data_IF_355900155976
#
_entry.id   IF_355900155976
#
_cell.length_a   1.000
_cell.length_b   1.000
_cell.length_c   1.000
_cell.angle_alpha   90.00
_cell.angle_beta   90.00
_cell.angle_gamma   90.00
#
_symmetry.space_group_name_H-M   'P 1'
#
loop_
_entity.id
_entity.type
_entity.pdbx_description
1 polymer ?
#
# COMPACT_ATOMS: atom_id res chain seq x y z
N UNK A 1 -19.07 4.69 -12.26
CA UNK A 1 -17.95 4.95 -12.43
C UNK A 1 -18.37 6.65 -12.25
N UNK A 2 -16.81 7.19 -12.02
CA UNK A 2 -16.85 9.06 -11.41
C UNK A 2 -15.66 9.50 -12.97
N UNK A 3 -16.61 10.72 -13.88
CA UNK A 3 -15.66 11.14 -14.74
C UNK A 3 -14.97 11.99 -13.86
N UNK A 4 -13.75 12.16 -13.87
CA UNK A 4 -13.18 13.12 -13.50
C UNK A 4 -12.53 14.36 -14.40
N UNK A 5 -13.42 14.01 -15.66
CA UNK A 5 -12.95 15.14 -16.53
C UNK A 5 -14.20 16.43 -16.35
N UNK A 6 -15.17 16.10 -15.68
CA UNK A 6 -16.14 17.07 -15.93
C UNK A 6 -16.50 17.32 -14.06
N UNK A 7 -17.30 18.47 -13.43
CA UNK A 7 -17.61 18.91 -12.81
C UNK A 7 -16.63 19.59 -11.28
N UNK A 8 -16.89 20.01 -10.63
CA UNK A 8 -15.98 20.43 -9.21
C UNK A 8 -15.09 19.41 -8.41
N UNK A 9 -13.26 19.53 -8.91
CA UNK A 9 -11.91 19.14 -8.71
C UNK A 9 -12.62 18.32 -6.91
N UNK A 10 -12.92 19.00 -6.16
CA UNK A 10 -13.08 19.07 -5.27
C UNK A 10 -13.81 17.92 -4.55
N UNK A 11 -15.44 17.89 -5.16
CA UNK A 11 -16.42 16.89 -4.86
C UNK A 11 -16.29 15.72 -5.40
N UNK A 12 -15.13 15.62 -6.80
CA UNK A 12 -14.70 14.47 -7.32
C UNK A 12 -14.16 14.12 -6.49
N UNK A 13 -12.84 14.24 -6.14
CA UNK A 13 -11.44 13.59 -4.96
C UNK A 13 -12.53 13.18 -3.93
N UNK A 14 -13.40 13.96 -3.18
CA UNK A 14 -13.88 13.29 -2.12
C UNK A 14 -14.84 12.15 -2.08
N UNK A 15 -15.70 12.33 -2.96
CA UNK A 15 -16.44 11.08 -3.25
C UNK A 15 -15.71 9.86 -3.83
N UNK A 16 -14.71 10.25 -4.34
CA UNK A 16 -13.72 9.26 -4.60
C UNK A 16 -12.91 8.42 -3.40
N UNK A 17 -12.54 9.38 -2.72
CA UNK A 17 -11.35 9.26 -1.37
C UNK A 17 -12.28 8.32 -0.82
N UNK A 18 -13.43 9.04 0.14
CA UNK A 18 -14.06 8.33 1.06
C UNK A 18 -14.33 6.85 0.86
N UNK A 19 -14.69 6.30 0.01
CA UNK A 19 -14.61 4.52 -0.31
C UNK A 19 -13.63 4.46 -0.30
N UNK A 20 -12.71 4.87 -0.49
CA UNK A 20 -11.37 3.99 -0.43
C UNK A 20 -10.42 4.49 0.75
N UNK A 21 -11.16 5.32 1.59
CA UNK A 21 -10.56 5.47 3.08
C UNK A 21 -10.81 4.50 3.83
N UNK A 22 -12.38 4.57 3.72
CA UNK A 22 -13.27 3.36 4.55
C UNK A 22 -12.66 1.80 4.60
N UNK A 23 -12.50 1.75 2.70
CA UNK A 23 -11.48 0.73 2.64
C UNK A 23 -10.35 -0.05 3.66
N UNK A 24 -9.32 1.27 3.24
CA UNK A 24 -8.06 1.32 3.84
C UNK A 24 -8.34 0.39 5.39
N UNK A 25 -9.05 1.57 5.85
CA UNK A 25 -8.94 1.13 7.46
C UNK A 25 -10.09 -0.08 7.57
N UNK A 26 -11.36 -0.08 7.08
CA UNK A 26 -11.28 -1.90 7.47
C UNK A 26 -10.39 -2.73 7.16
N UNK A 27 -9.45 -2.78 5.94
CA UNK A 27 -8.23 -3.36 5.86
C UNK A 27 -7.00 -3.55 6.68
N UNK A 28 -7.18 -2.88 7.60
CA UNK A 28 -6.40 -2.31 8.65
C UNK A 28 -6.56 -3.45 9.85
N UNK A 29 -8.20 -2.78 10.41
CA UNK A 29 -8.78 -3.85 10.91
C UNK A 29 -9.49 -5.03 11.21
N UNK A 30 -8.87 -5.37 9.54
CA UNK A 30 -9.01 -6.46 10.00
C UNK A 30 -7.86 -7.80 9.66
N UNK A 31 -6.72 -6.99 9.67
CA UNK A 31 -5.25 -7.61 9.73
C UNK A 31 -5.05 -7.84 11.85
N UNK A 32 -5.78 -6.89 12.22
CA UNK A 32 -5.61 -6.46 13.62
C UNK A 32 -6.30 -7.96 14.32
N UNK A 33 -7.67 -8.21 13.62
CA UNK A 33 -8.60 -9.36 14.26
C UNK A 33 -7.63 -10.48 13.71
N UNK A 34 -7.09 -10.85 12.41
CA UNK A 34 -6.52 -11.80 11.81
C UNK A 34 -5.67 -11.96 12.97
N UNK A 35 -4.88 -11.55 13.25
CA UNK A 35 -3.52 -11.47 14.04
C UNK A 35 -3.98 -12.11 15.51
N UNK A 36 -5.14 -10.89 16.41
CA UNK A 36 -5.84 -11.81 17.25
C UNK A 36 -6.13 -12.87 17.29
N UNK A 37 -6.85 -13.13 16.31
CA UNK A 37 -7.18 -14.90 16.10
C UNK A 37 -6.30 -15.94 16.07
N UNK A 38 -5.17 -15.45 15.49
CA UNK A 38 -4.02 -16.56 15.47
C UNK A 38 -3.19 -16.64 16.95
N UNK A 39 -3.43 -15.10 17.38
CA UNK A 39 -2.08 -15.07 18.77
C UNK A 39 -2.92 -16.04 19.66
N UNK A 40 -4.74 -16.44 19.83
CA UNK A 40 -5.28 -16.53 20.81
C UNK A 40 -5.49 -18.04 20.90
N UNK A 41 -5.76 -18.79 19.92
CA UNK A 41 -6.60 -19.60 19.59
C UNK A 41 -5.39 -20.60 18.97
N UNK A 42 -3.86 -20.29 18.45
CA UNK A 42 -3.09 -21.32 17.69
C UNK A 42 -1.72 -21.10 18.73
N UNK A 43 -1.29 -19.83 18.77
CA UNK A 43 -0.38 -19.63 20.20
C UNK A 43 0.79 -18.72 19.78
N UNK A 44 1.67 -18.21 20.75
CA UNK A 44 2.74 -17.61 20.46
C UNK A 44 3.68 -18.11 19.28
N UNK A 45 3.48 -19.55 18.88
CA UNK A 45 4.86 -20.11 17.92
C UNK A 45 4.28 -19.56 16.86
N UNK A 46 2.64 -19.77 16.45
CA UNK A 46 2.11 -19.25 15.24
C UNK A 46 2.46 -17.86 14.80
N UNK A 47 2.02 -16.97 15.76
CA UNK A 47 2.34 -15.46 15.58
C UNK A 47 4.05 -15.65 14.92
N UNK A 48 4.54 -16.11 15.31
CA UNK A 48 6.30 -16.02 15.35
C UNK A 48 6.50 -17.07 13.93
N UNK A 49 5.65 -17.82 13.15
CA UNK A 49 5.73 -18.52 12.28
C UNK A 49 5.35 -17.41 11.20
N UNK A 50 3.82 -16.95 11.23
CA UNK A 50 3.60 -15.85 10.38
C UNK A 50 4.70 -14.96 10.11
N UNK A 51 4.89 -13.85 11.51
CA UNK A 51 5.84 -13.15 11.64
C UNK A 51 7.04 -13.25 10.87
N UNK A 52 7.91 -14.73 10.52
CA UNK A 52 9.19 -14.79 9.72
C UNK A 52 8.55 -14.90 8.05
N UNK A 53 7.61 -15.42 7.97
CA UNK A 53 6.91 -15.77 6.45
C UNK A 53 6.07 -13.95 6.01
N UNK A 54 6.03 -13.00 6.90
CA UNK A 54 5.41 -12.01 6.25
C UNK A 54 6.30 -10.44 5.35
N UNK A 55 7.99 -10.63 6.05
CA UNK A 55 8.91 -9.99 4.97
C UNK A 55 8.92 -10.86 3.37
N UNK A 56 8.99 -12.16 3.22
CA UNK A 56 8.82 -12.62 2.11
C UNK A 56 7.60 -12.64 1.18
N UNK A 57 6.49 -12.15 1.71
CA UNK A 57 5.18 -12.49 1.30
C UNK A 57 5.00 -10.54 0.67
N UNK A 58 5.55 -9.70 1.70
CA UNK A 58 5.22 -8.37 1.35
C UNK A 58 6.30 -7.77 0.17
N UNK A 59 7.72 -8.56 -0.27
CA UNK A 59 8.82 -8.63 -1.03
C UNK A 59 7.28 -8.55 -2.27
N UNK A 60 6.90 -10.13 -2.38
CA UNK A 60 6.05 -11.08 -3.32
C UNK A 60 4.96 -9.58 -3.98
N UNK A 61 4.34 -9.42 -2.84
CA UNK A 61 3.24 -8.00 -3.32
C UNK A 61 3.36 -6.61 -3.38
N UNK A 62 4.26 -6.50 -3.14
CA UNK A 62 5.65 -5.19 -3.81
C UNK A 62 5.51 -5.12 -5.22
N UNK A 63 5.68 -5.89 -5.96
CA UNK A 63 5.98 -6.33 -7.31
C UNK A 63 5.07 -5.78 -8.04
N UNK A 64 3.44 -6.71 -7.38
CA UNK A 64 2.40 -6.85 -7.71
C UNK A 64 1.44 -5.04 -7.86
N UNK A 65 1.70 -4.43 -6.52
CA UNK A 65 1.34 -3.66 -6.50
C UNK A 65 1.90 -2.58 -7.17
N UNK A 66 3.23 -2.22 -7.63
CA UNK A 66 3.41 -1.36 -8.63
C UNK A 66 3.10 -2.25 -10.24
N UNK A 67 3.03 -2.75 -10.36
CA UNK A 67 2.14 -3.56 -11.61
C UNK A 67 0.56 -2.83 -11.83
N UNK A 68 0.16 -2.96 -10.66
CA UNK A 68 -1.32 -2.21 -10.90
C UNK A 68 -1.63 -1.12 -10.44
N UNK A 69 -0.49 -0.14 -9.83
CA UNK A 69 -0.61 0.87 -10.03
C UNK A 69 -0.45 1.42 -11.57
N UNK A 70 0.55 0.60 -12.16
CA UNK A 70 0.42 1.00 -13.74
C UNK A 70 -0.42 0.81 -14.26
N UNK A 71 -1.05 -0.47 -13.82
CA UNK A 71 -2.34 -0.63 -15.04
C UNK A 71 -3.41 0.60 -14.61
N UNK A 72 -3.58 1.18 -13.16
CA UNK A 72 -4.35 1.92 -12.62
C UNK A 72 -4.35 3.32 -13.90
N UNK A 73 -3.06 3.78 -14.16
CA UNK A 73 -2.55 4.75 -14.61
C UNK A 73 -2.82 4.79 -16.00
N UNK A 74 -2.72 3.55 -16.71
CA UNK A 74 -3.01 3.95 -18.16
C UNK A 74 -4.65 3.34 -18.31
N UNK A 75 -5.14 2.60 -17.67
CA UNK A 75 -6.93 2.50 -17.66
C UNK A 75 -7.08 3.99 -17.37
N UNK A 76 -6.77 4.59 -16.27
CA UNK A 76 -7.30 5.83 -16.75
C UNK A 76 -7.47 6.71 -17.66
N UNK A 77 -6.05 6.87 -18.15
CA UNK A 77 -5.66 7.68 -19.50
C UNK A 77 -6.85 7.61 -20.21
N UNK A 78 -6.75 6.18 -20.88
CA UNK A 78 -7.89 5.48 -22.22
C UNK A 78 -9.12 5.88 -21.84
N UNK A 79 -9.93 5.67 -20.19
CA UNK A 79 -11.02 6.14 -20.24
C UNK A 79 -11.52 7.53 -20.13
N UNK A 80 -10.25 8.70 -19.95
CA UNK A 80 -10.49 10.04 -19.83
C UNK A 80 -10.02 10.14 -21.22
N UNK A 81 -9.86 9.56 -22.00
CA UNK A 81 -9.68 10.03 -23.48
C UNK A 81 -10.58 9.38 -24.09
N UNK A 82 -11.93 8.43 -23.67
CA UNK A 82 -13.26 7.90 -24.56
C UNK A 82 -12.61 6.85 -25.46
N UNK A 83 -11.44 6.62 -25.33
CA UNK A 83 -10.86 5.16 -26.08
C UNK A 83 -10.69 3.66 -24.81
N UNK A 84 -11.88 3.71 -24.99
CA UNK A 84 -12.77 2.26 -24.55
C UNK A 84 -12.32 1.02 -25.92
N UNK A 85 -11.45 0.69 -26.60
CA UNK A 85 -11.18 -0.01 -27.79
C UNK A 85 -9.69 -0.33 -26.89
N UNK A 86 -8.86 0.75 -26.82
CA UNK A 86 -7.21 0.80 -26.44
C UNK A 86 -7.63 0.30 -24.53
N UNK A 87 -8.48 0.98 -24.39
CA UNK A 87 -8.91 0.65 -22.59
C UNK A 87 -8.95 -1.07 -22.49
N UNK A 88 -10.24 -1.38 -23.55
CA UNK A 88 -10.06 -2.87 -23.36
C UNK A 88 -8.92 -4.02 -23.40
N UNK A 89 -8.37 -3.12 -24.32
CA UNK A 89 -6.95 -4.24 -24.52
C UNK A 89 -6.24 -3.81 -23.30
N UNK A 90 -6.60 -2.83 -22.71
CA UNK A 90 -5.47 -2.91 -21.63
C UNK A 90 -6.01 -3.55 -20.56
N UNK A 91 -7.08 -3.47 -20.56
CA UNK A 91 -7.24 -4.76 -19.19
C UNK A 91 -7.23 -6.50 -19.27
N UNK A 92 -7.05 -6.23 -20.70
CA UNK A 92 -6.78 -7.57 -21.49
C UNK A 92 -5.66 -7.81 -21.43
N UNK A 93 -4.40 -7.33 -21.30
CA UNK A 93 -3.15 -7.24 -21.56
C UNK A 93 -2.90 -7.48 -19.84
N UNK A 94 -3.50 -6.70 -19.28
CA UNK A 94 -3.01 -6.46 -17.56
C UNK A 94 -3.06 -7.73 -17.10
N UNK A 95 -4.34 -8.56 -17.18
CA UNK A 95 -5.14 -9.57 -16.54
C UNK A 95 -3.88 -10.43 -17.63
N UNK A 96 -3.69 -10.64 -18.63
CA UNK A 96 -2.68 -11.51 -19.06
C UNK A 96 -1.63 -11.64 -18.66
N UNK A 97 -1.34 -10.40 -18.17
CA UNK A 97 0.48 -10.25 -17.78
C UNK A 97 0.47 -10.95 -16.07
N UNK A 98 -0.50 -10.27 -15.04
CA UNK A 98 -0.75 -10.37 -13.69
C UNK A 98 -0.98 -12.05 -13.55
N UNK A 99 -1.56 -12.37 -14.66
CA UNK A 99 -1.76 -14.21 -14.54
C UNK A 99 -0.60 -14.44 -14.62
N UNK A 100 0.21 -14.45 -15.80
CA UNK A 100 1.34 -15.22 -15.63
C UNK A 100 2.51 -15.09 -14.80
N UNK A 101 2.40 -13.57 -14.29
CA UNK A 101 3.18 -12.76 -13.14
C UNK A 101 3.15 -14.05 -11.85
N UNK A 102 1.54 -13.99 -11.63
CA UNK A 102 1.70 -14.72 -10.31
C UNK A 102 1.56 -16.20 -10.78
N UNK A 103 1.76 -16.77 -11.81
CA UNK A 103 1.72 -18.22 -12.21
C UNK A 103 3.61 -18.45 -11.99
N UNK A 104 4.23 -17.61 -12.28
CA UNK A 104 5.39 -17.55 -12.49
C UNK A 104 6.31 -17.02 -10.58
N UNK A 105 5.42 -16.15 -9.58
CA UNK A 105 5.85 -16.24 -8.62
C UNK A 105 5.81 -17.66 -7.74
N UNK A 106 4.80 -18.09 -8.08
CA UNK A 106 4.04 -19.07 -7.47
C UNK A 106 4.73 -20.40 -7.39
N UNK A 107 5.45 -20.76 -8.93
CA UNK A 107 6.14 -22.45 -9.16
C UNK A 107 7.22 -21.57 -8.80
N UNK A 108 8.32 -20.26 -8.94
CA UNK A 108 9.54 -19.92 -8.71
C UNK A 108 9.54 -19.93 -6.76
N UNK A 109 8.33 -19.78 -6.56
CA UNK A 109 8.29 -19.18 -4.86
C UNK A 109 8.39 -20.47 -4.01
N UNK A 110 7.38 -21.87 -4.47
CA UNK A 110 7.46 -23.20 -4.00
C UNK A 110 8.53 -23.80 -4.32
N UNK A 111 9.57 -23.64 -4.90
CA UNK A 111 10.98 -24.47 -5.76
C UNK A 111 11.63 -24.08 -4.70
N UNK A 112 11.66 -22.65 -4.35
CA UNK A 112 12.69 -21.89 -3.27
C UNK A 112 12.18 -21.45 -1.96
N UNK A 113 11.15 -21.83 -1.50
CA UNK A 113 10.29 -21.89 -0.22
C UNK A 113 11.26 -21.74 0.84
N UNK A 114 11.87 -22.95 0.52
CA UNK A 114 12.85 -23.20 2.28
C UNK A 114 14.07 -22.29 1.71
N UNK A 115 14.89 -22.35 1.13
CA UNK A 115 16.13 -20.94 0.83
C UNK A 115 15.26 -19.61 1.35
N UNK A 116 14.08 -19.78 0.95
CA UNK A 116 13.71 -18.12 1.70
C UNK A 116 13.65 -17.84 2.89
N UNK A 117 13.21 -18.50 3.12
CA UNK A 117 13.01 -18.67 4.45
C UNK A 117 14.23 -18.64 5.24
N UNK A 118 15.22 -19.31 5.17
CA UNK A 118 16.92 -19.38 5.62
C UNK A 118 17.66 -18.19 5.30
N UNK A 119 16.83 -17.51 4.28
CA UNK A 119 17.40 -16.10 3.75
C UNK A 119 17.23 -15.23 4.62
N UNK A 120 16.04 -15.58 5.14
CA UNK A 120 15.36 -14.51 6.62
C UNK A 120 15.69 -14.28 7.87
N UNK A 121 16.54 -15.82 7.99
CA UNK A 121 17.32 -16.49 9.58
C UNK A 121 15.68 -16.93 10.34
N UNK A 122 14.68 -17.56 9.46
CA UNK A 122 13.51 -18.26 10.19
C UNK A 122 14.34 -19.50 11.46
N UNK A 123 14.14 -18.84 12.32
CA UNK A 123 14.18 -20.19 13.54
C UNK A 123 13.83 -21.54 13.64
N UNK A 124 14.77 -22.92 13.96
CA UNK A 124 14.19 -24.24 13.61
C UNK A 124 12.81 -24.37 14.05
N UNK A 125 13.00 -24.08 15.42
CA UNK A 125 11.57 -23.86 16.20
C UNK A 125 10.00 -23.73 15.80
N UNK A 126 10.05 -22.35 14.81
CA UNK A 126 9.18 -21.93 13.91
C UNK A 126 9.42 -22.28 12.27
N UNK A 127 10.08 -22.85 11.88
CA UNK A 127 10.47 -23.09 10.52
C UNK A 127 9.47 -24.23 10.22
N UNK A 128 8.93 -25.09 10.51
CA UNK A 128 8.15 -26.44 9.74
C UNK A 128 6.51 -25.00 9.66
N UNK A 129 6.22 -24.38 10.90
CA UNK A 129 4.94 -23.57 10.71
C UNK A 129 5.07 -22.51 10.01
N UNK A 130 6.11 -21.62 9.62
CA UNK A 130 6.52 -21.05 8.53
C UNK A 130 6.37 -21.30 7.52
N UNK A 131 7.15 -22.95 7.18
CA UNK A 131 7.18 -23.27 5.76
C UNK A 131 5.71 -23.74 5.09
N UNK A 132 4.97 -24.29 6.55
CA UNK A 132 3.94 -24.38 5.78
C UNK A 132 2.79 -23.10 5.46
N UNK A 133 2.96 -22.24 6.55
CA UNK A 133 1.65 -21.25 5.71
C UNK A 133 2.48 -20.17 5.06
N UNK A 134 3.66 -20.06 4.20
CA UNK A 134 4.20 -19.78 3.25
C UNK A 134 4.16 -20.50 2.01
N UNK A 135 3.75 -21.62 2.14
CA UNK A 135 3.63 -22.42 1.12
C UNK A 135 2.13 -22.74 0.63
N UNK A 136 1.36 -22.18 1.82
CA UNK A 136 -0.20 -22.36 1.10
C UNK A 136 -0.31 -21.30 0.35
N UNK A 137 0.20 -19.94 1.18
CA UNK A 137 0.19 -18.53 0.90
C UNK A 137 0.98 -18.11 -0.90
N UNK A 138 1.65 -19.01 -1.07
CA UNK A 138 2.16 -19.04 -2.23
C UNK A 138 1.59 -19.54 -3.47
N UNK A 139 0.51 -20.63 -3.13
CA UNK A 139 -0.36 -21.22 -3.52
C UNK A 139 -1.91 -20.38 -3.99
N UNK A 140 -2.32 -19.11 -3.19
CA UNK A 140 -3.01 -18.66 -2.87
C UNK A 140 -2.58 -16.96 -3.48
N UNK A 141 -1.24 -17.16 -4.07
CA UNK A 141 -0.78 -15.49 -4.78
C UNK A 141 -2.22 -15.47 -6.20
N UNK A 142 -2.36 -16.11 -7.32
CA UNK A 142 -3.47 -16.03 -7.98
C UNK A 142 -4.34 -15.57 -7.85
N UNK A 143 -5.17 -15.46 -6.95
CA UNK A 143 -6.48 -14.81 -6.25
C UNK A 143 -5.91 -13.47 -5.78
N UNK A 144 -5.26 -13.68 -5.16
CA UNK A 144 -4.24 -12.28 -4.38
C UNK A 144 -4.07 -11.39 -5.23
N UNK A 145 -3.60 -11.40 -6.50
CA UNK A 145 -2.94 -10.90 -7.71
C UNK A 145 -4.35 -10.68 -8.48
N UNK A 146 -5.25 -11.45 -8.50
CA UNK A 146 -6.30 -10.61 -9.18
C UNK A 146 -7.28 -10.32 -8.52
N UNK A 147 -7.93 -10.23 -6.97
CA UNK A 147 -7.96 -8.96 -6.34
C UNK A 147 -7.56 -7.63 -6.47
N UNK A 148 -6.55 -7.39 -6.30
CA UNK A 148 -5.70 -6.38 -6.54
C UNK A 148 -5.40 -5.51 -7.86
N UNK A 149 -5.53 -6.67 -8.83
CA UNK A 149 -5.95 -5.99 -10.58
C UNK A 149 -7.03 -5.90 -10.64
N UNK A 150 -8.16 -6.42 -10.64
CA UNK A 150 -9.77 -5.94 -10.64
C UNK A 150 -9.64 -4.33 -10.14
N UNK A 151 -9.45 -4.42 -8.72
CA UNK A 151 -9.71 -3.49 -8.07
C UNK A 151 -8.64 -2.11 -8.82
N UNK A 152 -7.53 -2.44 -9.00
CA UNK A 152 -6.67 -0.78 -9.91
C UNK A 152 -7.62 -0.95 -11.24
N UNK A 153 -8.09 -1.66 -11.89
CA UNK A 153 -8.95 -1.28 -13.45
C UNK A 153 -9.99 -0.25 -12.76
N UNK A 154 -10.54 -0.76 -11.85
CA UNK A 154 -11.86 -0.29 -11.19
C UNK A 154 -11.75 0.82 -10.49
N UNK A 155 -10.60 1.11 -10.11
CA UNK A 155 -9.60 2.35 -9.64
C UNK A 155 -9.87 3.20 -11.00
N UNK A 156 -8.94 2.86 -12.04
CA UNK A 156 -8.85 3.56 -13.02
C UNK A 156 -9.64 3.95 -14.13
N UNK A 157 -11.13 3.24 -13.68
CA UNK A 157 -12.30 3.85 -14.25
C UNK A 157 -13.13 4.94 -13.70
N UNK A 158 -12.52 5.34 -12.63
CA UNK A 158 -13.53 6.08 -11.09
C UNK A 158 -14.29 5.62 -10.23
N UNK A 159 -14.31 3.82 -10.14
CA UNK A 159 -14.84 3.31 -9.32
C UNK A 159 -14.27 2.97 -8.28
N UNK A 160 -14.40 3.65 -7.07
CA UNK A 160 -14.22 3.42 -5.59
C UNK A 160 -14.94 2.83 -4.69
N UNK A 161 -16.14 2.49 -5.31
CA UNK A 161 -17.27 2.03 -4.15
C UNK A 161 -17.04 0.44 -4.61
N UNK A 162 -17.14 0.06 -5.66
CA UNK A 162 -17.30 -1.92 -6.17
C UNK A 162 -15.98 -2.28 -5.21
N UNK A 163 -14.82 -1.75 -5.11
CA UNK A 163 -13.72 -1.81 -3.65
C UNK A 163 -13.84 -2.15 -2.99
N UNK A 164 -14.83 -0.86 -2.11
CA UNK A 164 -14.90 -1.29 -0.85
C UNK A 164 -15.82 -1.99 -0.60
N UNK A 165 -16.91 -2.61 -1.12
CA UNK A 165 -17.98 -3.49 -0.79
C UNK A 165 -17.36 -4.90 -0.98
N UNK A 166 -16.34 -5.02 -1.64
CA UNK A 166 -15.64 -6.45 -2.01
C UNK A 166 -14.99 -6.66 -1.44
N UNK A 167 -14.13 -5.33 -0.33
CA UNK A 167 -13.42 -5.15 0.89
C UNK A 167 -14.54 -5.77 2.14
N UNK A 168 -15.24 -5.42 2.32
CA UNK A 168 -16.33 -5.22 3.29
C UNK A 168 -16.88 -7.07 3.57
N UNK A 169 -17.26 -7.59 2.30
CA UNK A 169 -17.38 -8.91 2.18
C UNK A 169 -16.63 -9.77 2.62
N UNK A 170 -15.31 -9.66 1.68
CA UNK A 170 -14.34 -10.95 1.57
C UNK A 170 -13.66 -10.26 3.34
N UNK A 171 -13.83 -9.67 4.18
CA UNK A 171 -13.61 -9.28 5.71
C UNK A 171 -14.02 -9.70 6.27
N UNK A 172 -15.70 -9.90 6.10
CA UNK A 172 -16.10 -10.97 6.64
C UNK A 172 -16.62 -12.29 6.63
N UNK A 173 -16.70 -12.57 5.37
CA UNK A 173 -16.39 -14.21 4.80
C UNK A 173 -14.73 -14.66 5.52
N UNK A 174 -13.78 -13.45 5.47
CA UNK A 174 -12.84 -14.61 6.00
C UNK A 174 -12.32 -13.90 7.56
N UNK A 175 -13.23 -13.74 7.80
CA UNK A 175 -13.06 -13.54 9.80
C UNK A 175 -14.06 -14.72 9.92
N UNK A 176 -15.54 -15.12 9.15
CA UNK A 176 -15.91 -16.48 8.88
C UNK A 176 -15.28 -17.82 8.74
N UNK A 177 -14.45 -17.93 7.89
CA UNK A 177 -13.56 -18.91 7.80
C UNK A 177 -12.31 -18.99 8.66
N UNK A 178 -11.99 -18.49 9.41
CA UNK A 178 -10.73 -17.90 10.20
C UNK A 178 -11.39 -18.75 11.36
N UNK A 179 -13.03 -18.35 12.00
CA UNK A 179 -13.30 -18.89 13.02
C UNK A 179 -13.22 -20.40 12.80
N UNK A 180 -13.72 -20.70 11.67
CA UNK A 180 -14.31 -22.25 11.04
C UNK A 180 -13.41 -22.86 11.19
N UNK A 181 -12.23 -22.28 10.83
CA UNK A 181 -11.00 -23.12 10.49
C UNK A 181 -10.42 -23.49 11.61
N UNK A 182 -9.57 -22.16 11.86
CA UNK A 182 -8.59 -22.45 13.71
C UNK A 182 -9.44 -23.30 14.67
N UNK A 183 -10.79 -22.58 15.10
CA UNK A 183 -10.75 -22.98 16.68
C UNK A 183 -11.74 -24.24 16.36
N UNK A 184 -12.71 -23.82 15.33
CA UNK A 184 -13.62 -24.67 14.74
C UNK A 184 -13.34 -26.45 14.65
N UNK A 185 -12.25 -26.45 13.75
CA UNK A 185 -11.82 -27.47 13.07
C UNK A 185 -10.48 -27.98 13.44
N UNK A 186 -9.66 -26.79 13.86
CA UNK A 186 -8.41 -26.82 14.58
C UNK A 186 -7.24 -27.15 13.80
N UNK A 187 -7.50 -26.66 12.34
CA UNK A 187 -6.37 -26.41 11.19
C UNK A 187 -5.16 -25.53 11.34
N UNK A 188 -5.21 -24.66 13.34
CA UNK A 188 -4.26 -24.48 13.19
C UNK A 188 -3.58 -22.91 12.07
N UNK A 189 -2.24 -23.05 11.95
CA UNK A 189 -1.59 -21.96 11.24
C UNK A 189 -2.24 -22.38 9.68
N UNK A 190 -2.54 -23.56 9.41
CA UNK A 190 -2.26 -23.76 7.60
C UNK A 190 -4.45 -23.43 7.83
N UNK A 191 -5.10 -23.50 8.70
CA UNK A 191 -6.64 -23.00 8.63
C UNK A 191 -6.42 -21.53 8.83
N UNK A 192 -5.53 -20.35 9.21
CA UNK A 192 -5.73 -19.14 8.81
C UNK A 192 -5.11 -18.89 7.66
N UNK A 193 -4.19 -19.86 6.63
CA UNK A 193 -3.60 -19.49 5.18
C UNK A 193 -4.89 -20.17 4.41
N UNK A 194 -5.73 -21.15 4.88
CA UNK A 194 -6.33 -21.30 4.17
C UNK A 194 -7.54 -20.81 4.05
N UNK A 195 -8.58 -19.89 5.12
CA UNK A 195 -9.48 -18.90 4.95
C UNK A 195 -9.04 -17.93 4.03
N UNK A 196 -7.63 -17.62 4.71
CA UNK A 196 -7.39 -16.13 3.36
C UNK A 196 -7.24 -16.77 2.03
N UNK A 197 -7.34 -17.80 1.53
CA UNK A 197 -6.94 -18.03 0.22
C UNK A 197 -8.15 -18.45 -0.48
N UNK A 198 -9.27 -18.55 0.11
CA UNK A 198 -10.53 -19.06 -0.18
C UNK A 198 -11.37 -18.08 -0.34
N UNK A 199 -11.34 -16.96 0.71
CA UNK A 199 -11.59 -15.67 0.82
C UNK A 199 -11.24 -14.76 -0.30
N UNK A 200 -10.24 -14.98 -1.05
CA UNK A 200 -9.38 -14.31 -1.58
C UNK A 200 -9.83 -14.91 -3.03
N UNK A 201 -9.92 -16.42 -3.19
CA UNK A 201 -10.81 -16.79 -4.45
C UNK A 201 -12.30 -16.94 -4.70
N UNK A 202 -12.73 -16.81 -3.82
CA UNK A 202 -14.26 -16.21 -4.08
C UNK A 202 -14.54 -15.22 -4.57
N UNK A 203 -13.78 -13.69 -3.86
CA UNK A 203 -13.83 -12.52 -3.96
C UNK A 203 -13.31 -12.20 -5.54
N UNK A 204 -12.40 -12.87 -5.91
CA UNK A 204 -12.23 -12.10 -7.40
C UNK A 204 -12.90 -13.32 -8.11
N UNK A 205 -13.72 -14.48 -8.02
CA UNK A 205 -14.88 -14.94 -8.87
C UNK A 205 -16.34 -14.10 -8.65
N UNK A 206 -16.24 -13.48 -7.25
CA UNK A 206 -17.50 -12.36 -7.47
C UNK A 206 -17.20 -11.34 -8.03
N UNK A 207 -15.92 -10.74 -7.76
CA UNK A 207 -15.80 -9.87 -8.72
C UNK A 207 -15.57 -9.50 -10.25
N UNK A 208 -14.98 -10.74 -10.41
CA UNK A 208 -15.34 -10.64 -12.30
C UNK A 208 -16.81 -11.27 -12.72
N UNK A 209 -17.43 -11.65 -11.69
CA UNK A 209 -18.85 -11.84 -11.93
C UNK A 209 -19.80 -10.36 -12.22
N UNK A 210 -19.72 -9.77 -10.97
CA UNK A 210 -20.02 -8.13 -10.59
C UNK A 210 -19.37 -7.43 -11.88
N UNK A 211 -18.10 -7.50 -12.39
CA UNK A 211 -17.98 -6.39 -13.25
C UNK A 211 -18.37 -6.81 -14.60
N UNK A 212 -18.63 -8.12 -14.97
CA UNK A 212 -19.02 -8.48 -16.07
C UNK A 212 -20.20 -7.90 -16.01
N UNK A 213 -21.24 -7.48 -15.01
CA UNK A 213 -22.50 -7.56 -15.18
C UNK A 213 -23.20 -6.17 -14.94
N UNK A 214 -22.12 -5.29 -14.31
CA UNK A 214 -22.22 -3.71 -14.22
C UNK A 214 -21.27 -2.85 -15.15
N UNK A 215 -20.45 -3.30 -15.92
CA UNK A 215 -19.44 -2.65 -16.35
C UNK A 215 -19.50 -3.24 -17.87
N UNK A 216 -20.26 -3.31 -18.97
CA UNK A 216 -20.07 -3.86 -20.27
C UNK A 216 -18.70 -3.84 -20.74
N UNK A 217 -18.39 -2.45 -20.32
CA UNK A 217 -17.26 -1.95 -21.16
C UNK A 217 -15.96 -2.25 -21.24
N UNK A 218 -15.60 -2.88 -20.04
CA UNK A 218 -14.40 -3.85 -18.98
C UNK A 218 -14.83 -5.29 -18.69
N UNK A 219 -15.63 -5.90 -19.58
CA UNK A 219 -15.91 -7.16 -19.76
C UNK A 219 -15.03 -7.97 -19.62
N UNK A 220 -14.90 -9.08 -18.80
CA UNK A 220 -13.96 -10.42 -18.77
C UNK A 220 -14.38 -11.25 -19.26
N UNK A 221 -13.81 -11.49 -20.48
CA UNK A 221 -14.37 -12.74 -21.37
C UNK A 221 -12.61 -13.21 -21.88
N UNK A 222 -12.38 -14.67 -20.91
CA UNK A 222 -10.97 -15.45 -21.17
C UNK A 222 -10.67 -16.09 -22.29
N UNK A 223 -11.76 -16.37 -23.19
CA UNK A 223 -11.70 -16.48 -24.74
C UNK A 223 -11.01 -15.84 -25.52
N UNK A 224 -11.14 -14.76 -25.42
CA UNK A 224 -11.47 -12.97 -26.27
C UNK A 224 -10.46 -12.12 -25.33
N UNK A 225 -9.34 -12.44 -24.63
CA UNK A 225 -8.38 -11.91 -23.88
C UNK A 225 -7.54 -11.62 -25.13
N UNK A 226 -7.22 -10.24 -25.46
CA UNK A 226 -5.75 -9.41 -26.74
C UNK A 226 -4.74 -9.10 -25.67
N UNK A 227 -3.54 -9.45 -26.04
CA UNK A 227 -2.25 -9.36 -25.35
C UNK A 227 -1.92 -8.01 -26.48
N UNK A 228 -1.52 -7.08 -26.04
CA UNK A 228 -0.93 -5.71 -26.22
C UNK A 228 0.20 -5.60 -26.25
N UNK A 229 1.42 -5.34 -26.99
CA UNK A 229 2.79 -5.57 -26.87
C UNK A 229 3.38 -3.61 -26.14
N UNK A 230 2.51 -2.83 -26.66
CA UNK A 230 3.01 -1.61 -26.43
C UNK A 230 2.94 -1.29 -25.45
N UNK A 231 0.98 -1.74 -24.89
CA UNK A 231 0.25 -1.42 -23.24
C UNK A 231 1.37 -1.88 -22.55
N UNK A 232 1.57 -3.36 -22.61
CA UNK A 232 2.24 -4.18 -21.93
C UNK A 232 3.59 -3.41 -21.41
N UNK A 233 4.48 -2.74 -22.59
CA UNK A 233 5.62 -2.29 -22.31
C UNK A 233 5.55 -0.90 -21.41
N UNK A 234 4.48 -0.18 -21.90
CA UNK A 234 4.00 1.00 -20.89
C UNK A 234 3.63 0.83 -19.43
N UNK A 235 2.83 -0.79 -19.44
CA UNK A 235 2.23 -1.01 -17.94
C UNK A 235 3.54 -1.35 -17.09
N UNK A 236 4.96 -1.76 -17.42
CA UNK A 236 6.24 -2.84 -17.23
C UNK A 236 7.19 -1.02 -16.79
N UNK A 237 6.94 -0.11 -17.69
CA UNK A 237 7.52 1.03 -17.41
C UNK A 237 7.22 2.03 -16.42
N UNK A 238 5.61 2.00 -16.30
CA UNK A 238 5.22 2.96 -14.86
C UNK A 238 5.09 1.82 -14.03
N UNK A 239 4.69 0.28 -14.29
CA UNK A 239 4.99 -0.71 -12.86
C UNK A 239 6.09 -0.68 -12.14
N UNK A 240 6.84 -0.82 -12.75
CA UNK A 240 8.25 -1.62 -12.47
C UNK A 240 8.93 -0.17 -11.33
N UNK A 241 9.19 0.55 -12.00
CA UNK A 241 9.66 1.73 -10.64
C UNK A 241 8.50 1.72 -9.37
N UNK A 242 7.31 1.68 -9.23
CA UNK A 242 6.55 1.54 -8.41
C UNK A 242 7.11 0.50 -7.58
N UNK A 243 6.69 -1.38 -8.38
CA UNK A 243 7.28 -1.63 -7.27
C UNK A 243 8.65 -1.92 -6.86
N UNK A 244 9.48 -1.27 -7.57
CA UNK A 244 10.85 -1.36 -6.96
C UNK A 244 10.88 -0.29 -5.43
N UNK A 245 10.60 0.95 -5.81
CA UNK A 245 10.05 1.74 -4.92
C UNK A 245 9.88 0.92 -3.30
N UNK A 246 8.56 0.34 -3.73
CA UNK A 246 8.19 -0.43 -2.42
C UNK A 246 8.80 -1.41 -1.18
N UNK A 247 9.71 -2.05 -2.22
CA UNK A 247 10.82 -3.19 -1.96
C UNK A 247 11.88 -2.54 -1.37
N UNK A 248 12.20 -1.18 -1.91
CA UNK A 248 13.08 -0.71 -1.48
C UNK A 248 12.51 0.22 0.13
N UNK A 249 11.60 0.40 0.33
CA UNK A 249 11.22 1.09 1.23
C UNK A 249 10.93 0.05 2.53
N UNK A 250 10.57 -1.10 2.43
CA UNK A 250 10.85 -2.33 2.93
C UNK A 250 11.76 -2.68 3.48
N UNK A 251 12.69 -2.59 2.58
CA UNK A 251 14.33 -3.03 3.02
C UNK A 251 14.91 -1.80 3.87
N UNK A 252 14.84 -0.63 3.38
CA UNK A 252 14.81 0.60 3.64
C UNK A 252 14.26 0.48 6.26
N UNK A 253 13.11 0.37 6.06
CA UNK A 253 12.49 -0.07 7.13
C UNK A 253 13.01 -0.88 7.86
N UNK A 254 13.68 -2.20 7.39
CA UNK A 254 14.71 -2.87 8.07
C UNK A 254 15.90 -2.44 8.72
N UNK A 255 16.91 -1.56 7.93
CA UNK A 255 17.60 -0.92 8.05
C UNK A 255 17.68 0.17 9.28
N UNK A 256 16.48 0.78 9.51
CA UNK A 256 16.33 2.17 10.35
C UNK A 256 15.74 0.71 11.45
N UNK A 257 15.16 -0.15 11.75
CA UNK A 257 15.01 -1.43 12.57
C UNK A 257 16.28 -1.72 13.55
N UNK A 258 17.69 -1.64 12.74
CA UNK A 258 19.05 -1.67 12.81
C UNK A 258 19.36 -0.58 13.97
N UNK A 259 18.80 0.59 13.32
CA UNK A 259 19.47 1.44 14.03
C UNK A 259 18.57 1.44 15.50
N UNK A 260 17.41 1.43 15.12
CA UNK A 260 16.96 0.92 16.80
C UNK A 260 16.90 0.14 17.73
N UNK A 261 17.49 -1.28 16.98
CA UNK A 261 18.01 -2.01 18.10
C UNK A 261 19.13 -2.06 18.87
N UNK A 262 20.29 -0.90 18.05
CA UNK A 262 21.29 -0.66 18.79
C UNK A 262 21.20 -0.47 20.31
N UNK A 263 19.74 0.47 20.70
CA UNK A 263 19.02 1.21 21.96
C UNK A 263 18.87 -0.25 22.41
N UNK A 264 18.27 -1.17 22.08
CA UNK A 264 17.86 -1.89 23.09
C UNK A 264 18.72 -3.14 24.00
N UNK A 265 20.10 -3.20 23.41
CA UNK A 265 21.40 -3.53 24.65
C UNK A 265 21.21 -2.74 25.80
N UNK A 266 20.51 -1.26 25.35
CA UNK A 266 20.72 -0.84 26.79
C UNK A 266 19.45 -0.72 27.55
N UNK A 267 18.13 0.02 26.40
CA UNK A 267 16.84 0.10 26.35
C UNK A 267 16.00 -1.05 25.62
N UNK A 268 15.30 -1.75 26.25
CA UNK A 268 14.12 -2.50 25.34
C UNK A 268 13.42 -1.62 25.48
N UNK A 269 12.81 -0.55 26.05
CA UNK A 269 11.55 -0.11 26.22
C UNK A 269 11.39 0.74 25.03
N UNK A 270 12.49 1.20 24.23
CA UNK A 270 13.11 2.20 23.07
C UNK A 270 12.21 1.46 21.98
N UNK A 271 12.74 -0.14 21.58
CA UNK A 271 11.70 -0.82 20.48
C UNK A 271 10.52 -0.76 20.69
N UNK A 272 9.81 -1.10 21.76
CA UNK A 272 8.48 -1.63 22.42
C UNK A 272 8.00 -0.28 22.17
N UNK A 273 8.26 0.95 22.21
CA UNK A 273 7.34 2.17 22.13
C UNK A 273 7.82 2.39 20.43
N UNK A 274 8.58 2.17 19.88
CA UNK A 274 8.78 2.16 18.10
C UNK A 274 7.75 1.56 17.54
N UNK A 275 7.98 -0.05 18.24
CA UNK A 275 7.05 -0.83 17.64
C UNK A 275 5.30 -0.66 17.69
N UNK A 276 5.30 0.42 19.08
CA UNK A 276 3.54 0.71 18.93
C UNK A 276 3.39 1.69 18.26
N UNK A 277 4.39 3.21 18.44
CA UNK A 277 4.00 4.06 17.28
C UNK A 277 4.04 3.76 15.64
N UNK A 278 4.70 3.11 15.33
CA UNK A 278 4.91 2.49 13.75
C UNK A 278 3.16 2.02 13.53
N UNK A 279 2.68 1.21 14.57
CA UNK A 279 1.38 1.18 14.31
C UNK A 279 0.32 2.01 13.97
N UNK A 280 0.39 3.04 14.95
CA UNK A 280 -0.16 4.29 14.99
C UNK A 280 -0.11 5.18 14.05
N UNK A 281 1.54 5.12 13.42
CA UNK A 281 2.02 5.61 11.93
C UNK A 281 1.06 5.24 10.72
N UNK A 282 1.27 4.24 10.68
CA UNK A 282 0.21 3.14 9.55
C UNK A 282 -0.72 3.64 9.16
N UNK A 283 -2.13 3.77 10.34
CA UNK A 283 -3.27 4.47 10.72
C UNK A 283 -2.60 6.05 10.30
N UNK A 284 -2.25 6.44 10.82
CA UNK A 284 -2.48 8.16 10.02
C UNK A 284 -1.94 8.20 8.75
N UNK A 285 -0.95 7.46 8.22
CA UNK A 285 -0.63 7.86 7.22
C UNK A 285 -1.40 7.23 6.01
N UNK A 286 -2.74 6.34 6.13
CA UNK A 286 -3.81 5.69 5.18
C UNK A 286 -4.17 6.73 4.65
N UNK A 287 -4.47 8.04 4.93
CA UNK A 287 -5.36 8.92 4.23
C UNK A 287 -4.40 9.66 3.11
N UNK A 288 -3.05 9.70 3.41
CA UNK A 288 -2.68 10.69 2.46
C UNK A 288 -2.36 9.68 1.54
N UNK A 289 -1.66 8.28 1.72
CA UNK A 289 -1.98 7.64 0.64
C UNK A 289 -2.97 6.76 -0.04
N UNK A 290 -4.49 7.28 0.42
CA UNK A 290 -5.69 7.32 -0.50
C UNK A 290 -5.97 8.48 -1.34
N UNK A 291 -5.36 9.83 -0.75
CA UNK A 291 -5.29 11.11 -1.21
C UNK A 291 -4.39 10.76 -2.72
N UNK A 292 -3.38 10.55 -2.45
CA UNK A 292 -2.07 10.18 -3.56
C UNK A 292 -2.62 9.28 -4.81
N UNK A 293 -3.41 7.87 -4.03
CA UNK A 293 -4.32 7.19 -5.26
C UNK A 293 -5.32 7.81 -6.29
N UNK A 294 -6.17 8.68 -5.37
CA UNK A 294 -7.53 9.80 -6.06
C UNK A 294 -6.47 10.59 -6.99
N UNK A 295 -5.78 11.40 -6.49
CA UNK A 295 -5.22 12.39 -7.26
C UNK A 295 -4.43 11.88 -8.55
N UNK A 296 -3.74 10.66 -8.33
CA UNK A 296 -3.17 9.79 -9.76
C UNK A 296 -4.48 9.25 -10.62
N UNK A 297 -5.66 8.96 -10.09
CA UNK A 297 -6.48 8.39 -11.06
C UNK A 297 -7.55 9.96 -11.84
N UNK A 298 -7.54 11.11 -11.03
CA UNK A 298 -7.52 11.83 -11.07
C UNK A 298 -6.74 12.81 -12.60
N UNK A 299 -5.48 12.93 -12.37
CA UNK A 299 -4.27 13.04 -13.46
C UNK A 299 -4.42 12.81 -14.69
N UNK A 300 -4.83 11.30 -14.65
CA UNK A 300 -3.99 10.32 -16.01
C UNK A 300 -5.78 10.50 -16.87
N UNK A 301 -6.99 10.63 -15.69
CA UNK A 301 -8.21 10.64 -16.85
C UNK A 301 -8.43 12.14 -17.58
N UNK A 302 -7.47 13.29 -16.85
CA UNK A 302 -7.11 14.84 -17.46
C UNK A 302 -6.39 14.47 -18.64
N UNK A 303 -5.50 13.90 -18.46
CA UNK A 303 -4.28 13.34 -19.05
C UNK A 303 -4.56 13.17 -20.55
N UNK A 304 -5.79 11.88 -19.97
CA UNK A 304 -6.24 11.34 -20.85
C UNK A 304 -7.42 12.33 -21.94
N UNK A 305 -7.93 12.78 -21.50
CA UNK A 305 -9.10 14.07 -22.16
C UNK A 305 -8.36 15.32 -22.76
N UNK A 306 -6.97 15.58 -22.39
CA UNK A 306 -6.05 16.68 -22.98
C UNK A 306 -6.56 17.57 -21.95
N UNK A 307 -7.51 17.59 -20.49
CA UNK A 307 -7.86 18.88 -20.56
C UNK A 307 -6.59 18.69 -18.61
N UNK A 308 -5.52 19.55 -19.32
CA UNK A 308 -3.89 19.82 -17.86
C UNK A 308 -4.56 21.25 -17.66
N UNK A 309 -5.31 21.68 -18.18
CA UNK A 309 -5.80 23.09 -16.94
C UNK A 309 -6.58 22.78 -15.65
N UNK A 310 -7.04 21.19 -15.70
CA UNK A 310 -7.94 21.36 -14.42
C UNK A 310 -7.13 20.24 -13.52
N UNK A 311 -5.72 20.10 -13.71
CA UNK A 311 -5.11 18.99 -13.04
C UNK A 311 -4.40 20.13 -11.66
N UNK A 312 -3.85 21.51 -11.74
CA UNK A 312 -4.00 21.85 -11.18
C UNK A 312 -4.77 22.63 -9.46
N UNK A 313 -6.14 22.80 -9.97
CA UNK A 313 -7.50 22.95 -9.43
C UNK A 313 -7.21 22.01 -8.65
N UNK A 314 -7.32 20.20 -9.35
CA UNK A 314 -7.22 19.01 -8.71
C UNK A 314 -6.51 19.13 -7.52
N UNK A 315 -5.04 19.72 -8.00
CA UNK A 315 -3.79 19.51 -6.67
C UNK A 315 -4.39 20.34 -5.63
N UNK A 316 -4.18 21.29 -5.95
CA UNK A 316 -4.86 22.51 -4.71
C UNK A 316 -6.20 21.87 -4.17
N UNK A 317 -7.22 20.98 -5.08
CA UNK A 317 -8.03 20.56 -3.95
C UNK A 317 -7.85 19.18 -3.42
N UNK A 318 -6.81 18.21 -3.66
CA UNK A 318 -6.25 17.43 -2.72
C UNK A 318 -5.41 17.69 -1.80
N UNK A 319 -4.77 18.76 -2.11
CA UNK A 319 -3.82 19.28 -0.86
C UNK A 319 -4.74 20.14 0.01
N UNK A 320 -5.64 20.70 0.11
CA UNK A 320 -7.09 21.36 0.86
C UNK A 320 -7.04 20.25 1.38
N UNK A 321 -7.89 19.49 1.13
CA UNK A 321 -8.47 18.22 1.72
C UNK A 321 -7.69 17.29 2.43
N UNK A 322 -6.83 17.32 1.95
CA UNK A 322 -5.43 16.08 2.63
C UNK A 322 -4.76 17.05 4.23
N UNK A 323 -4.56 18.07 3.61
CA UNK A 323 -4.23 18.79 4.88
C UNK A 323 -5.27 19.14 6.25
N UNK A 324 -6.35 19.26 5.98
CA UNK A 324 -7.47 19.44 6.47
C UNK A 324 -7.30 18.37 7.36
N UNK A 325 -7.40 17.34 7.11
CA UNK A 325 -7.64 16.47 7.78
C UNK A 325 -6.34 15.74 8.55
N UNK A 326 -5.22 15.65 8.15
CA UNK A 326 -3.58 15.69 8.22
C UNK A 326 -3.60 16.06 9.32
N UNK A 327 -4.02 18.06 9.83
CA UNK A 327 -4.03 18.19 10.56
C UNK A 327 -4.79 18.28 11.99
N UNK A 328 -5.97 17.13 11.60
CA UNK A 328 -7.27 17.25 12.36
C UNK A 328 -6.26 15.97 12.88
N UNK A 329 -6.10 14.62 11.99
CA UNK A 329 -5.09 14.03 12.92
C UNK A 329 -4.41 14.03 13.55
N UNK A 330 -3.45 14.73 13.13
CA UNK A 330 -2.27 15.17 14.02
C UNK A 330 -2.32 15.66 15.32
N UNK A 331 -3.42 16.91 14.97
CA UNK A 331 -3.88 17.54 16.40
C UNK A 331 -4.50 16.52 17.55
N UNK A 332 -5.42 15.25 16.90
CA UNK A 332 -5.96 14.18 17.48
C UNK A 332 -4.62 13.14 18.44
N UNK A 333 -3.89 13.52 17.50
CA UNK A 333 -2.73 12.30 17.62
C UNK A 333 -2.01 13.09 19.16
N UNK A 334 -1.55 14.62 18.94
CA UNK A 334 -0.50 14.98 19.84
C UNK A 334 -1.74 15.47 21.63
N UNK A 335 -2.74 15.08 21.36
CA UNK A 335 -3.40 15.52 22.56
C UNK A 335 -4.07 14.32 23.56
N UNK A 336 -4.55 13.28 22.38
CA UNK A 336 -4.27 11.62 22.94
C UNK A 336 -3.18 10.94 22.69
N UNK A 337 -1.55 11.44 22.08
CA UNK A 337 -0.75 10.53 22.53
C UNK A 337 -0.47 9.59 23.97
N UNK A 338 -0.97 10.39 25.00
CA UNK A 338 -0.71 9.29 26.44
C UNK A 338 -1.84 8.24 26.73
N UNK A 339 -3.44 8.91 26.31
CA UNK A 339 -3.95 7.52 26.00
C UNK A 339 -3.91 7.00 24.76
N UNK A 340 -3.51 7.10 23.62
CA UNK A 340 -2.77 5.79 22.60
C UNK A 340 -2.10 5.13 22.70
N UNK A 341 -0.94 5.19 23.62
CA UNK A 341 -0.08 4.98 24.16
C UNK A 341 -0.69 3.53 25.25
N UNK A 342 -1.21 4.45 25.97
CA UNK A 342 -1.65 3.38 27.20
C UNK A 342 -2.71 2.03 26.70
N UNK A 343 -3.30 2.39 25.74
CA UNK A 343 -4.26 1.83 24.97
C UNK A 343 -3.57 0.20 24.42
N UNK A 344 -2.00 0.21 23.98
CA UNK A 344 -1.04 -0.52 23.56
C UNK A 344 -0.62 -1.26 24.70
N UNK A 345 -0.60 -0.85 26.00
CA UNK A 345 0.51 -0.75 26.73
C UNK A 345 -0.06 -1.25 28.39
N UNK A 346 -1.20 -1.63 28.37
CA UNK A 346 -1.93 -1.93 29.80
C UNK A 346 -0.99 -2.28 30.71
N UNK A 347 -0.14 -3.31 30.85
CA UNK A 347 0.73 -3.36 31.41
C UNK A 347 2.11 -2.96 31.86
N UNK A 348 2.42 -1.97 30.63
CA UNK A 348 3.73 -1.35 30.79
C UNK A 348 4.22 -0.31 30.86
N UNK A 349 5.77 -0.66 31.42
CA UNK A 349 6.86 0.16 32.10
C UNK A 349 6.26 2.23 31.69
N UNK A 350 6.05 2.70 32.89
CA UNK A 350 5.48 4.23 32.23
C UNK A 350 6.82 4.57 31.37
N UNK A 351 8.35 4.32 31.29
CA UNK A 351 9.08 4.83 30.42
C UNK A 351 8.72 4.62 28.89
N UNK A 352 8.33 3.52 28.35
CA UNK A 352 7.73 3.40 27.36
C UNK A 352 6.52 4.64 26.78
N UNK A 353 5.86 4.63 27.53
CA UNK A 353 4.33 6.15 27.35
C UNK A 353 5.28 7.05 27.41
N UNK A 354 6.18 7.35 27.81
CA UNK A 354 6.88 8.58 27.87
C UNK A 354 7.71 8.38 26.33
N UNK A 355 8.69 7.89 26.07
CA UNK A 355 9.30 7.37 24.38
C UNK A 355 8.33 7.35 23.90
N UNK A 356 7.38 6.72 23.75
CA UNK A 356 6.43 6.89 22.35
C UNK A 356 5.58 8.28 22.74
N UNK A 357 5.15 8.42 23.31
CA UNK A 357 4.42 9.96 23.70
C UNK A 357 5.55 11.09 22.74
N UNK A 358 6.37 11.07 23.22
CA UNK A 358 8.04 11.92 22.57
C UNK A 358 8.07 12.09 21.15
N UNK A 359 8.55 10.45 20.63
CA UNK A 359 8.18 10.10 19.47
C UNK A 359 7.04 11.10 18.39
N UNK A 360 5.78 10.32 18.82
CA UNK A 360 4.50 10.87 18.58
C UNK A 360 4.62 12.85 18.62
N UNK A 361 5.32 12.86 19.45
CA UNK A 361 4.84 14.72 19.33
C UNK A 361 5.66 15.14 18.41
N UNK A 362 7.22 14.97 18.41
CA UNK A 362 7.79 14.44 17.01
C UNK A 362 7.34 14.83 16.00
N UNK A 363 6.87 13.70 15.44
CA UNK A 363 6.12 13.29 14.12
C UNK A 363 5.07 13.90 13.48
N UNK A 364 3.61 14.03 14.73
CA UNK A 364 2.76 13.98 14.32
C UNK A 364 2.81 15.65 13.64
N UNK A 365 3.17 16.70 14.02
CA UNK A 365 3.20 18.18 13.50
C UNK A 365 3.25 18.14 11.70
N UNK A 366 4.46 17.32 10.83
CA UNK A 366 4.88 17.21 10.15
C UNK A 366 4.51 16.09 9.04
N UNK A 367 3.04 15.80 9.65
CA UNK A 367 2.34 14.84 9.67
C UNK A 367 1.57 15.22 7.24
N UNK A 368 1.46 16.88 7.83
CA UNK A 368 1.12 17.38 6.84
C UNK A 368 2.55 18.11 5.67
N UNK A 369 3.33 17.50 5.78
CA UNK A 369 4.62 17.74 5.03
C UNK A 369 4.33 16.26 4.47
N UNK A 370 4.28 15.40 5.00
CA UNK A 370 4.20 14.01 4.53
C UNK A 370 3.24 13.65 3.52
N UNK A 371 1.87 14.71 3.69
CA UNK A 371 0.69 14.64 2.78
C UNK A 371 1.06 15.16 1.96
N UNK A 372 1.45 16.06 1.65
CA UNK A 372 2.03 16.94 0.53
C UNK A 372 3.01 16.35 -0.45
N UNK A 373 4.15 15.21 0.30
CA UNK A 373 4.90 15.08 -0.58
C UNK A 373 4.04 13.89 -1.75
N UNK A 374 3.25 13.15 -0.89
CA UNK A 374 2.31 12.12 -1.25
C UNK A 374 1.21 12.71 -2.38
N UNK A 375 0.54 13.74 -2.56
CA UNK A 375 -0.01 14.26 -3.28
C UNK A 375 0.31 14.78 -4.13
N UNK A 376 1.64 15.33 -4.57
CA UNK A 376 3.09 15.75 -5.54
C UNK A 376 3.35 14.60 -6.22
N UNK A 377 3.14 13.54 -5.23
CA UNK A 377 4.33 11.93 -6.39
C UNK A 377 3.11 11.42 -6.95
N UNK A 378 1.92 11.27 -6.21
CA UNK A 378 0.44 10.78 -6.95
C UNK A 378 0.45 11.44 -8.39
N UNK A 379 -0.09 12.78 -8.35
CA UNK A 379 0.39 13.47 -9.56
C UNK A 379 1.13 13.07 -10.90
N UNK A 380 2.18 13.01 -10.49
CA UNK A 380 3.46 12.89 -11.37
C UNK A 380 3.18 10.82 -11.79
N UNK A 381 2.56 9.77 -10.92
CA UNK A 381 2.01 8.84 -11.08
C UNK A 381 0.95 8.97 -11.85
N UNK A 382 0.30 9.31 -11.83
CA UNK A 382 -1.31 9.64 -12.94
C UNK A 382 -0.97 10.34 -13.99
N UNK A 383 0.43 11.35 -13.95
CA UNK A 383 1.08 11.17 -15.60
C UNK A 383 1.51 10.08 -16.29
N UNK A 384 2.09 9.13 -15.52
CA UNK A 384 3.06 7.79 -15.79
C UNK A 384 4.03 8.12 -15.80
N UNK A 385 4.47 9.36 -14.82
CA UNK A 385 6.08 9.38 -14.21
C UNK A 385 6.22 9.06 -13.24
N UNK A 386 6.53 7.51 -13.18
CA UNK A 386 6.69 6.77 -11.75
C UNK A 386 8.40 6.85 -11.38
N UNK A 387 9.16 6.97 -12.20
CA UNK A 387 10.72 6.96 -11.78
C UNK A 387 11.40 8.15 -10.66
N UNK A 388 10.31 9.42 -11.23
CA UNK A 388 11.00 10.28 -10.47
C UNK A 388 10.36 10.28 -8.74
N UNK A 389 9.18 9.59 -8.82
CA UNK A 389 8.64 9.44 -7.43
C UNK A 389 9.22 8.05 -6.85
N UNK A 390 9.93 7.38 -7.65
CA UNK A 390 10.76 6.47 -6.73
C UNK A 390 11.88 6.88 -6.17
N UNK A 391 12.99 7.70 -7.38
CA UNK A 391 14.35 8.47 -7.06
C UNK A 391 14.07 9.57 -5.91
N UNK A 392 12.66 10.48 -5.34
CA UNK A 392 12.13 11.42 -3.92
C UNK A 392 12.03 9.92 -2.96
N UNK A 393 11.43 8.95 -3.21
CA UNK A 393 11.57 8.22 -1.72
C UNK A 393 12.79 7.52 -1.76
N UNK A 394 13.60 7.38 -2.77
CA UNK A 394 14.91 6.66 -2.21
C UNK A 394 16.03 7.35 -1.63
N UNK A 395 16.05 8.76 -2.21
CA UNK A 395 16.57 9.86 -1.39
C UNK A 395 16.04 10.37 -0.53
N UNK A 396 14.97 10.57 -0.34
CA UNK A 396 14.04 10.56 0.89
C UNK A 396 14.33 9.85 2.16
N UNK A 397 14.23 8.28 1.73
CA UNK A 397 14.51 6.96 3.23
C UNK A 397 15.89 7.08 2.91
N UNK A 398 16.78 6.41 2.26
CA UNK A 398 18.20 5.88 2.08
C UNK A 398 19.43 7.19 2.30
N UNK A 399 19.39 7.66 2.08
CA UNK A 399 20.04 9.15 1.69
C UNK A 399 20.29 10.28 2.82
N UNK A 400 18.69 10.15 3.15
CA UNK A 400 18.37 11.88 4.55
C UNK A 400 18.08 10.16 5.18
N UNK A 401 17.32 9.77 5.46
CA UNK A 401 16.12 9.44 6.88
C UNK A 401 17.50 8.26 7.34
N UNK A 402 17.99 7.27 6.70
CA UNK A 402 19.07 6.35 7.26
C UNK A 402 20.36 7.14 7.70
N UNK A 403 20.97 7.90 7.04
CA UNK A 403 22.26 8.71 7.77
C UNK A 403 21.75 9.84 8.94
N UNK A 404 21.11 10.49 8.56
CA UNK A 404 20.45 11.44 9.53
C UNK A 404 20.07 10.58 11.01
N UNK A 405 19.12 9.52 10.43
CA UNK A 405 18.86 8.49 12.14
C UNK A 405 19.80 8.29 12.88
N UNK A 406 21.17 7.65 11.82
CA UNK A 406 22.58 7.39 12.38
C UNK A 406 23.24 8.22 13.07
N UNK A 407 23.39 9.27 12.70
CA UNK A 407 24.15 10.70 12.87
C UNK A 407 23.69 11.11 14.08
N UNK A 408 22.19 11.50 14.02
CA UNK A 408 21.36 11.78 15.06
C UNK A 408 21.49 11.16 16.60
N UNK A 409 21.17 9.81 16.19
CA UNK A 409 21.18 9.01 17.15
C UNK A 409 22.12 9.00 18.17
N UNK A 410 23.69 9.08 17.64
CA UNK A 410 24.94 8.96 18.36
C UNK A 410 24.64 10.46 19.32
N UNK A 411 24.41 11.28 18.69
CA UNK A 411 24.45 12.84 19.34
C UNK A 411 23.20 13.20 20.57
N UNK A 412 21.94 12.35 20.30
CA UNK A 412 21.00 12.96 20.91
C UNK A 412 19.84 11.80 21.36
N UNK A 413 20.77 10.62 21.46
CA UNK A 413 19.59 9.38 21.73
C UNK A 413 19.18 9.12 20.97
N UNK A 414 17.93 8.18 21.52
CA UNK A 414 16.22 7.66 20.31
C UNK A 414 15.67 8.83 20.00
N UNK A 415 15.74 9.85 19.98
CA UNK A 415 15.24 11.36 19.19
C UNK A 415 15.73 11.21 18.05
N UNK A 416 16.70 11.28 18.27
CA UNK A 416 17.37 11.83 16.63
C UNK A 416 16.80 10.76 15.58
N UNK A 417 16.65 9.50 15.72
CA UNK A 417 15.54 8.53 15.04
C UNK A 417 14.75 9.33 14.43
N UNK A 418 13.93 9.61 15.96
CA UNK A 418 12.42 10.53 15.52
C UNK A 418 12.45 12.02 14.91
N UNK A 419 13.38 12.42 14.55
CA UNK A 419 13.60 13.41 14.00
C UNK A 419 14.01 13.54 12.92
N UNK A 420 14.77 12.30 12.10
CA UNK A 420 14.97 11.67 11.01
C UNK A 420 14.12 11.29 10.19
N UNK A 421 12.36 11.46 10.81
CA UNK A 421 11.55 11.56 9.63
C UNK A 421 11.21 12.58 9.26
N UNK A 422 10.91 13.74 10.06
CA UNK A 422 10.55 15.34 9.29
C UNK A 422 11.49 15.88 8.55
N UNK A 423 12.51 15.52 8.83
CA UNK A 423 13.78 15.66 7.75
C UNK A 423 13.97 15.06 6.40
N UNK A 424 13.50 13.82 6.72
CA UNK A 424 13.54 13.42 5.27
C UNK A 424 11.96 13.20 4.31
N UNK A 425 10.90 13.45 5.19
CA UNK A 425 9.73 13.99 4.62
C UNK A 425 9.59 15.68 4.15
N UNK A 426 10.39 16.29 4.58
CA UNK A 426 10.66 18.00 4.42
C UNK A 426 11.54 18.18 3.18
N UNK A 427 12.73 17.13 2.81
CA UNK A 427 13.58 17.17 1.61
C UNK A 427 12.77 16.37 0.66
N UNK A 428 11.82 15.16 0.42
CA UNK A 428 11.15 14.78 -0.27
C UNK A 428 10.10 15.46 -0.78
N UNK A 429 9.42 16.42 -0.06
CA UNK A 429 8.17 16.88 -0.19
C UNK A 429 8.89 18.46 -0.90
N UNK A 430 10.36 18.78 -0.84
CA UNK A 430 10.94 20.03 -1.70
C UNK A 430 11.38 19.65 -3.07
N UNK A 431 12.07 18.29 -3.02
CA UNK A 431 12.10 17.30 -3.97
C UNK A 431 10.81 17.07 -4.64
N UNK A 432 9.99 16.88 -4.34
CA UNK A 432 8.60 16.74 -5.29
C UNK A 432 8.08 18.17 -6.23
N UNK A 433 8.05 18.84 -5.06
CA UNK A 433 7.68 20.20 -5.59
C UNK A 433 8.57 20.99 -6.47
N UNK A 434 9.40 21.03 -6.58
CA UNK A 434 10.43 21.52 -7.40
C UNK A 434 10.48 20.98 -8.42
N UNK A 435 10.33 19.52 -8.68
CA UNK A 435 9.97 19.02 -9.96
C UNK A 435 8.49 18.70 -10.29
N UNK A 436 7.75 19.28 -9.95
CA UNK A 436 6.13 19.63 -9.90
C UNK A 436 6.28 21.15 -10.79
N UNK A 437 6.80 21.53 -10.92
CA UNK A 437 7.11 23.14 -10.70
C UNK A 437 7.94 22.86 -12.55
N UNK A 438 8.38 22.08 -12.76
CA UNK A 438 9.42 22.16 -14.60
C UNK A 438 8.53 21.82 -15.41
N UNK A 439 7.22 20.96 -14.89
CA UNK A 439 6.02 20.64 -15.53
C UNK A 439 6.78 19.27 -16.59
N UNK A 440 7.54 19.25 -16.69
CA UNK A 440 8.22 17.93 -17.52
C UNK A 440 7.39 16.66 -17.26
N UNK A 441 6.56 16.47 -16.09
CA UNK A 441 5.77 15.10 -15.57
C UNK A 441 4.76 15.04 -16.98
N UNK A 442 4.36 16.65 -17.30
CA UNK A 442 3.14 16.95 -18.09
C UNK A 442 2.84 16.13 -19.68
N UNK A 443 4.48 15.45 -19.66
CA UNK A 443 4.76 14.59 -21.44
C UNK A 443 4.91 13.25 -21.16
N UNK A 444 5.09 12.73 -19.62
CA UNK A 444 5.22 11.51 -19.40
C UNK A 444 4.05 10.74 -19.75
N UNK A 445 2.81 11.08 -20.26
CA UNK A 445 1.38 10.22 -20.53
C UNK A 445 1.49 9.22 -21.60
N UNK A 446 0.94 8.17 -21.62
CA UNK A 446 1.09 7.71 -22.20
C UNK A 446 0.09 7.50 -23.78
N UNK A 447 -0.90 8.57 -23.86
CA UNK A 447 -1.50 8.86 -24.78
C UNK A 447 -0.22 10.36 -24.92
N UNK A 448 0.07 10.20 -26.37
CA UNK A 448 0.70 11.88 -26.29
C UNK A 448 -0.12 12.44 -26.74
N UNK A 449 0.74 13.78 -26.64
CA UNK A 449 -0.24 15.09 -27.74
C UNK A 449 0.35 15.13 -28.57
N UNK A 450 -0.54 15.26 -29.66
CA UNK A 450 -0.48 15.51 -31.38
C UNK A 450 0.62 16.65 -31.60
#
# INVERSE_FOLDING_TARGET
MIDFTQGKPWKLLLHFSIPMLIGNVLMQLYSIADFYVVGNYIGKEAVASVGSSMPILFALVSFIIGITMGSTVIVSQYFGAKDYVKMKRSVDTVIIFITMAAVSVMVVGLIFCDSLLRLVDTPDDVFHGAHTFLKINLIGILPLFGVNCLSAILRGVGDSKTPLYVMLISSGLNIILLLAFVPGMGWGISGAAWATILTQTITVIGMIFWLNHKHPIIKITFHRLVFDLEIFRSSVRIGLPTGGQQLMVAVGMMALLGIVNRFTTENSDVLVAYSIVNRVDTLISVPSMTFSMAIAAFVGQNIGARKLYRIPTGLNAALAISSILTVVLSALMMIFARPVMNLFSAEINPDIIHIGRRFLLIISPFYIVFSTMFIYTGVMRGAGDTLIPMFITLLSLWVIRIPVASFMSDSIGPDGIWWSIPIAWSVGTICAFLYYRTGRWKNKGVIKPN
#
